data_IF_979384144369
#
_entry.id   IF_979384144369
#
_cell.length_a   1.000
_cell.length_b   1.000
_cell.length_c   1.000
_cell.angle_alpha   90.00
_cell.angle_beta   90.00
_cell.angle_gamma   90.00
#
_symmetry.space_group_name_H-M   'P 1'
#
loop_
_entity.id
_entity.type
_entity.pdbx_description
1 polymer ?
#
# COMPACT_ATOMS: atom_id res chain seq x y z
N UNK A 1 -11.64 -3.02 11.68
CA UNK A 1 -11.18 -3.60 10.15
C UNK A 1 -12.12 -3.08 9.32
N UNK A 2 -13.43 -2.18 9.39
CA UNK A 2 -14.23 -2.09 7.84
C UNK A 2 -13.92 -0.69 7.39
N UNK A 3 -12.79 0.32 8.32
CA UNK A 3 -12.37 1.32 7.91
C UNK A 3 -11.23 1.58 7.50
N UNK A 4 -10.20 0.43 7.48
CA UNK A 4 -9.03 0.21 7.34
C UNK A 4 -9.55 -0.30 6.17
N UNK A 5 -9.89 -1.46 5.49
CA UNK A 5 -10.32 -1.80 4.28
C UNK A 5 -10.70 -0.97 3.07
N UNK A 6 -11.65 -0.19 3.88
CA UNK A 6 -12.26 1.12 3.02
C UNK A 6 -11.20 1.84 2.62
N UNK A 7 -10.57 2.29 3.48
CA UNK A 7 -9.44 3.25 3.18
C UNK A 7 -7.97 2.81 2.28
N UNK A 8 -7.86 1.32 2.71
CA UNK A 8 -6.58 0.62 1.93
C UNK A 8 -7.24 0.35 0.50
N UNK A 9 -8.08 0.63 -0.26
CA UNK A 9 -9.37 0.04 -1.12
C UNK A 9 -9.07 1.28 -1.71
N UNK A 10 -9.34 2.33 -1.49
CA UNK A 10 -9.41 3.66 -1.67
C UNK A 10 -8.11 4.59 -1.83
N UNK A 11 -7.34 4.01 -1.21
CA UNK A 11 -5.42 4.36 -1.53
C UNK A 11 -5.02 3.46 -3.05
N UNK A 12 -5.01 2.48 -2.56
CA UNK A 12 -4.85 1.36 -4.00
C UNK A 12 -5.15 1.92 -5.27
N UNK A 13 -6.99 1.81 -4.84
CA UNK A 13 -7.21 2.13 -6.60
C UNK A 13 -7.11 3.57 -7.04
N UNK A 14 -6.65 4.61 -5.96
CA UNK A 14 -6.04 5.91 -6.64
C UNK A 14 -4.69 5.71 -7.39
N UNK A 15 -3.69 5.16 -6.50
CA UNK A 15 -2.41 5.15 -7.04
C UNK A 15 -2.13 3.63 -8.31
N UNK A 16 -3.59 2.99 -8.76
CA UNK A 16 -3.15 2.40 -9.77
C UNK A 16 -4.27 2.96 -10.83
N UNK A 17 -3.87 4.57 -10.45
CA UNK A 17 -4.63 4.99 -11.86
C UNK A 17 -6.43 5.37 -12.02
N UNK A 18 -7.29 5.02 -10.83
CA UNK A 18 -8.69 4.85 -10.58
C UNK A 18 -9.29 6.56 -10.54
N UNK A 19 -10.31 6.60 -11.06
CA UNK A 19 -11.08 7.60 -11.26
C UNK A 19 -11.74 8.83 -10.17
N UNK A 20 -10.47 8.34 -9.33
CA UNK A 20 -11.22 9.19 -8.08
C UNK A 20 -9.60 8.91 -7.28
N UNK A 21 -8.91 10.47 -6.67
CA UNK A 21 -7.87 11.01 -6.08
C UNK A 21 -8.15 10.41 -4.64
N UNK A 22 -6.70 10.17 -4.24
CA UNK A 22 -6.71 9.97 -2.83
C UNK A 22 -6.80 11.22 -1.98
N UNK A 23 -8.23 11.80 -0.88
CA UNK A 23 -8.15 12.53 -0.29
C UNK A 23 -8.16 12.37 0.98
N UNK A 24 -7.27 10.91 1.64
CA UNK A 24 -7.14 11.09 2.89
C UNK A 24 -5.59 11.77 3.24
N UNK A 25 -5.17 11.51 4.91
CA UNK A 25 -3.74 11.80 4.81
C UNK A 25 -2.89 11.03 3.99
N UNK A 26 -1.47 11.88 3.57
CA UNK A 26 -0.72 11.11 3.00
C UNK A 26 0.32 10.13 3.86
N UNK A 27 0.90 8.87 3.15
CA UNK A 27 1.49 8.13 3.92
C UNK A 27 2.68 8.55 5.07
N UNK A 28 3.18 9.73 5.35
CA UNK A 28 4.05 10.16 6.34
C UNK A 28 3.00 10.31 7.33
N UNK A 29 1.61 11.43 7.38
CA UNK A 29 1.29 11.54 8.39
C UNK A 29 0.12 10.68 8.97
N UNK A 30 -0.35 9.74 8.28
CA UNK A 30 -0.75 8.44 8.51
C UNK A 30 -0.26 7.60 9.48
N UNK A 31 1.29 7.70 9.34
CA UNK A 31 2.33 6.58 9.90
C UNK A 31 3.15 7.61 10.80
N UNK A 32 3.00 8.84 11.23
CA UNK A 32 3.84 9.48 12.14
C UNK A 32 4.19 9.30 13.37
N UNK A 33 2.87 8.65 13.80
CA UNK A 33 3.06 8.71 15.16
C UNK A 33 2.94 7.30 15.27
N UNK A 34 3.33 6.03 14.75
CA UNK A 34 3.55 4.43 14.99
C UNK A 34 4.70 3.58 15.23
N UNK A 35 5.24 3.38 15.52
CA UNK A 35 6.43 2.94 15.68
C UNK A 35 6.45 1.67 14.36
N UNK A 36 6.86 1.89 13.73
CA UNK A 36 7.39 1.08 12.06
C UNK A 36 8.42 1.21 11.92
N UNK A 37 8.52 0.29 12.07
CA UNK A 37 10.64 -0.72 11.45
C UNK A 37 10.05 -1.10 9.80
N UNK A 38 11.30 -1.57 9.60
CA UNK A 38 11.46 -1.79 7.98
C UNK A 38 10.79 -3.54 7.73
N UNK A 39 10.76 -4.08 8.85
CA UNK A 39 10.38 -5.65 8.97
C UNK A 39 8.70 -5.56 8.84
N UNK A 40 8.18 -4.42 9.36
CA UNK A 40 6.54 -4.26 9.29
C UNK A 40 6.50 -4.20 8.15
N UNK A 41 6.61 -2.69 7.29
CA UNK A 41 6.62 -2.91 5.96
C UNK A 41 7.08 -3.98 5.08
N UNK A 42 7.84 -4.63 4.98
CA UNK A 42 8.23 -5.62 4.09
C UNK A 42 7.01 -6.73 4.64
N UNK A 43 6.66 -6.83 5.58
CA UNK A 43 5.40 -7.90 5.86
C UNK A 43 4.59 -7.30 5.08
N UNK A 44 3.94 -6.37 5.58
CA UNK A 44 2.71 -6.11 4.66
C UNK A 44 2.84 -5.64 3.14
N UNK A 45 3.85 -5.59 2.47
CA UNK A 45 4.32 -5.64 1.36
C UNK A 45 3.94 -7.38 0.89
N UNK A 46 4.97 -8.27 1.61
CA UNK A 46 4.94 -9.89 1.07
C UNK A 46 3.50 -10.36 1.15
N UNK A 47 2.36 -9.67 1.77
CA UNK A 47 1.00 -10.31 2.17
C UNK A 47 0.66 -9.74 1.14
N UNK A 48 0.36 -8.39 0.58
CA UNK A 48 -0.09 -7.86 -0.90
C UNK A 48 0.15 -8.38 -1.65
N UNK A 49 1.59 -9.36 -1.84
CA UNK A 49 1.23 -9.78 -3.10
C UNK A 49 1.27 -11.13 -3.13
N UNK A 50 1.21 -12.01 -2.14
CA UNK A 50 0.74 -13.47 -2.08
C UNK A 50 -1.03 -12.97 -2.25
N UNK A 51 -1.51 -12.62 -1.86
CA UNK A 51 -3.09 -12.20 -2.46
C UNK A 51 -3.15 -11.67 -3.97
N UNK A 52 -2.42 -10.88 -4.29
CA UNK A 52 -2.57 -10.35 -5.66
C UNK A 52 -2.57 -11.74 -6.35
N UNK A 53 -1.25 -12.99 -5.86
CA UNK A 53 -0.73 -14.13 -6.43
C UNK A 53 -1.89 -15.02 -6.29
N UNK A 54 -2.50 -15.28 -5.42
CA UNK A 54 -4.01 -16.24 -4.79
C UNK A 54 -5.17 -15.64 -5.74
N UNK A 55 -5.59 -14.55 -5.73
CA UNK A 55 -6.04 -13.96 -6.86
C UNK A 55 -5.79 -13.94 -8.17
N UNK A 56 -4.92 -14.74 -8.57
CA UNK A 56 -4.41 -14.89 -10.19
C UNK A 56 -3.77 -14.19 -11.33
N UNK A 57 -3.96 -12.51 -10.22
CA UNK A 57 -3.38 -11.61 -11.13
C UNK A 57 -1.81 -11.65 -11.74
N UNK A 58 -2.24 -11.21 -13.37
CA UNK A 58 -0.94 -11.42 -13.73
C UNK A 58 0.37 -11.00 -13.33
N UNK A 59 1.63 -11.55 -13.43
CA UNK A 59 2.96 -11.07 -12.96
C UNK A 59 3.25 -10.05 -13.00
N UNK A 60 3.17 -9.17 -14.59
CA UNK A 60 3.38 -7.83 -15.17
C UNK A 60 2.56 -6.83 -13.87
N UNK A 61 1.60 -6.95 -14.17
CA UNK A 61 0.51 -6.00 -12.64
C UNK A 61 0.95 -6.15 -11.51
N UNK A 62 1.18 -7.47 -11.13
CA UNK A 62 1.54 -7.70 -9.66
C UNK A 62 3.23 -7.11 -9.37
N UNK A 63 4.27 -6.79 -10.17
CA UNK A 63 5.31 -5.75 -10.55
C UNK A 63 5.23 -4.26 -9.99
N UNK A 64 4.35 -4.03 -11.27
CA UNK A 64 3.76 -2.62 -11.56
C UNK A 64 2.87 -2.13 -10.04
N UNK A 65 2.16 -3.18 -9.18
CA UNK A 65 1.69 -2.65 -7.69
C UNK A 65 2.71 -2.47 -6.61
N UNK A 66 3.57 -3.44 -6.87
CA UNK A 66 4.69 -3.99 -5.76
C UNK A 66 5.95 -2.31 -6.35
N UNK A 67 5.64 -1.97 -7.03
CA UNK A 67 6.68 -0.74 -7.09
C UNK A 67 5.99 0.53 -6.58
N UNK A 68 4.58 0.85 -6.61
CA UNK A 68 3.93 1.38 -6.37
C UNK A 68 3.86 1.20 -4.82
N UNK A 69 4.15 0.00 -4.32
CA UNK A 69 3.94 0.12 -2.85
C UNK A 69 5.31 0.17 -2.45
N UNK A 70 5.98 -0.04 -2.64
CA UNK A 70 8.11 0.35 -2.43
C UNK A 70 7.77 1.85 -2.42
N UNK A 71 7.95 2.52 -3.30
CA UNK A 71 7.70 4.00 -3.16
C UNK A 71 7.61 4.82 -2.33
N UNK A 72 6.24 3.99 -0.97
CA UNK A 72 6.12 4.56 -0.03
C UNK A 72 6.52 4.60 1.12
N UNK A 73 7.95 3.42 1.08
CA UNK A 73 8.35 2.92 1.92
C UNK A 73 8.82 4.27 2.95
N UNK A 74 9.51 5.23 1.99
CA UNK A 74 10.18 6.22 3.09
C UNK A 74 9.51 7.21 3.99
N UNK A 75 7.78 7.53 3.38
CA UNK A 75 6.85 8.11 4.30
C UNK A 75 6.26 6.95 5.23
N UNK A 76 6.16 5.85 4.82
CA UNK A 76 6.15 5.38 6.09
C UNK A 76 6.62 4.98 7.14
N UNK A 77 7.51 4.79 6.88
CA UNK A 77 8.84 4.54 7.54
C UNK A 77 9.68 6.02 8.16
N UNK A 78 9.42 7.04 8.20
CA UNK A 78 9.42 8.39 8.53
C UNK A 78 10.94 9.20 8.17
N UNK A 79 11.41 7.78 7.19
CA UNK A 79 12.71 8.33 6.38
C UNK A 79 12.80 9.33 5.88
#
# INVERSE_FOLDING_TARGET
>A
MKKQKAKQKAFIAAVLGGPKPWTGKNMRRAHDSLDIEGCHFDAIAENLQASLKDMKVPADLIAEVMTIVASTRKDVLNL
#
